data_IF_630542712226
#
_entry.id   IF_630542712226
#
_cell.length_a   1.000
_cell.length_b   1.000
_cell.length_c   1.000
_cell.angle_alpha   90.00
_cell.angle_beta   90.00
_cell.angle_gamma   90.00
#
_symmetry.space_group_name_H-M   'P 1'
#
loop_
_entity.id
_entity.type
_entity.pdbx_description
1 polymer ?
#
# COMPACT_ATOMS: atom_id res chain seq x y z
N UNK A 1 5.15 9.73 -20.85
CA UNK A 1 3.30 10.01 -21.43
C UNK A 1 2.50 8.45 -20.97
N UNK A 2 2.93 7.38 -20.56
CA UNK A 2 2.22 6.30 -20.25
C UNK A 2 1.57 6.11 -18.84
N UNK A 3 2.49 6.77 -17.77
CA UNK A 3 1.80 6.92 -16.92
C UNK A 3 0.45 8.19 -16.99
N UNK A 4 0.74 8.75 -17.26
CA UNK A 4 -0.38 9.76 -16.98
C UNK A 4 -1.51 9.02 -17.95
N UNK A 5 -1.59 8.55 -18.88
CA UNK A 5 -2.51 7.75 -19.82
C UNK A 5 -3.41 6.99 -19.07
N UNK A 6 -2.60 6.00 -17.53
CA UNK A 6 -3.02 5.09 -16.97
C UNK A 6 -3.73 6.06 -15.53
N UNK A 7 -3.51 7.24 -15.34
CA UNK A 7 -3.54 7.82 -14.18
C UNK A 7 -5.16 8.35 -14.22
N UNK A 8 -5.25 8.93 -15.75
CA UNK A 8 -6.47 9.56 -16.62
C UNK A 8 -7.33 8.79 -17.65
N UNK A 9 -7.92 7.47 -17.44
CA UNK A 9 -8.25 6.62 -18.46
C UNK A 9 -9.80 7.09 -19.27
N UNK A 10 -9.88 8.18 -18.30
CA UNK A 10 -10.94 9.00 -19.00
C UNK A 10 -10.89 10.00 -20.06
N UNK A 11 -9.35 9.91 -20.58
CA UNK A 11 -8.91 11.44 -21.08
C UNK A 11 -8.38 10.68 -22.13
N UNK A 12 -8.63 11.35 -23.55
CA UNK A 12 -7.61 10.78 -24.82
C UNK A 12 -6.62 11.62 -25.17
N UNK A 13 -5.51 10.91 -25.17
CA UNK A 13 -4.12 12.41 -25.77
C UNK A 13 -3.70 12.24 -24.44
N UNK A 14 -3.40 11.96 -23.32
CA UNK A 14 -3.19 12.42 -21.92
C UNK A 14 -1.43 12.67 -22.07
N UNK A 15 -0.76 13.67 -22.10
CA UNK A 15 0.68 13.38 -21.75
C UNK A 15 1.35 14.25 -20.75
N UNK A 16 2.29 13.51 -20.14
CA UNK A 16 3.05 14.14 -19.00
C UNK A 16 4.22 15.53 -19.54
N UNK A 17 3.80 16.26 -18.64
CA UNK A 17 5.32 17.41 -18.86
C UNK A 17 5.77 17.35 -17.50
N UNK A 18 7.15 17.70 -17.91
CA UNK A 18 8.03 17.64 -16.58
C UNK A 18 7.94 19.53 -16.57
N UNK A 19 7.87 20.10 -15.72
CA UNK A 19 8.25 21.81 -15.39
C UNK A 19 9.08 21.91 -14.69
N UNK A 20 9.82 23.13 -14.13
CA UNK A 20 11.03 22.73 -13.80
C UNK A 20 10.57 23.59 -12.32
N UNK A 21 9.64 23.96 -12.14
CA UNK A 21 8.93 24.15 -10.70
C UNK A 21 8.70 23.25 -10.14
N UNK A 22 7.82 21.90 -10.60
CA UNK A 22 7.42 21.02 -10.32
C UNK A 22 8.37 20.01 -10.51
N UNK A 23 9.34 19.44 -10.97
CA UNK A 23 9.86 18.16 -10.99
C UNK A 23 10.93 18.01 -9.61
N UNK A 24 11.35 19.32 -9.00
CA UNK A 24 12.16 19.13 -7.86
C UNK A 24 11.52 18.33 -6.63
N UNK A 25 9.91 18.83 -6.80
CA UNK A 25 9.06 17.85 -5.96
C UNK A 25 8.48 16.99 -6.13
N UNK A 26 9.08 16.17 -6.93
CA UNK A 26 8.19 15.03 -7.80
C UNK A 26 6.57 15.27 -8.12
N UNK A 27 6.54 16.54 -8.83
CA UNK A 27 5.28 16.85 -9.46
C UNK A 27 5.54 16.44 -11.03
N UNK A 28 4.16 16.06 -11.82
CA UNK A 28 4.18 16.54 -13.14
C UNK A 28 2.83 16.87 -13.54
N UNK A 29 2.75 17.33 -14.80
CA UNK A 29 1.69 18.06 -15.07
C UNK A 29 1.01 17.14 -16.55
N UNK A 30 -0.22 16.42 -16.04
CA UNK A 30 -0.68 15.55 -16.87
C UNK A 30 -1.73 16.29 -17.70
N UNK A 31 -1.54 16.53 -19.07
CA UNK A 31 -2.25 17.20 -19.93
C UNK A 31 -2.96 16.63 -20.85
N UNK A 32 -4.58 16.38 -20.84
CA UNK A 32 -5.01 16.26 -21.70
C UNK A 32 -5.30 16.87 -23.44
N UNK A 33 -5.33 16.30 -24.84
CA UNK A 33 -5.55 17.06 -25.48
C UNK A 33 -6.99 18.33 -25.85
N UNK A 34 -7.81 17.25 -25.34
CA UNK A 34 -8.91 17.97 -25.69
C UNK A 34 -9.19 18.68 -24.02
N UNK A 35 -8.69 19.04 -23.42
CA UNK A 35 -9.10 19.44 -21.78
C UNK A 35 -8.43 20.68 -21.80
N UNK A 36 -9.32 21.54 -21.49
CA UNK A 36 -8.15 23.36 -21.10
C UNK A 36 -7.11 23.20 -19.95
N UNK A 37 -7.95 21.93 -18.88
CA UNK A 37 -6.76 22.16 -17.98
C UNK A 37 -5.92 20.83 -18.11
N UNK A 38 -4.80 21.23 -17.24
CA UNK A 38 -3.72 19.77 -16.98
C UNK A 38 -3.76 20.22 -15.27
N UNK A 39 -3.71 18.30 -15.07
CA UNK A 39 -3.82 17.77 -13.73
C UNK A 39 -2.33 17.83 -12.95
N UNK A 40 -1.72 18.29 -11.75
CA UNK A 40 -0.89 18.42 -11.28
C UNK A 40 -0.50 16.88 -10.56
N UNK A 41 0.32 16.16 -10.98
CA UNK A 41 0.26 14.71 -10.27
C UNK A 41 1.72 14.41 -9.68
N UNK A 42 1.27 12.96 -8.76
CA UNK A 42 2.84 12.84 -8.04
C UNK A 42 3.41 12.25 -9.23
N UNK A 43 4.97 12.39 -9.52
CA UNK A 43 5.52 11.65 -9.70
C UNK A 43 5.72 9.94 -8.93
N UNK A 44 5.63 9.16 -9.70
CA UNK A 44 6.48 7.85 -9.21
C UNK A 44 7.88 7.44 -8.91
N UNK A 45 8.05 6.76 -8.16
CA UNK A 45 9.57 6.34 -7.95
C UNK A 45 10.29 5.75 -8.85
N UNK A 46 11.81 6.73 -8.86
CA UNK A 46 12.40 5.77 -10.53
C UNK A 46 12.06 7.07 -11.38
N UNK A 47 10.99 7.97 -11.70
CA UNK A 47 10.70 8.73 -12.69
C UNK A 47 11.83 9.83 -12.51
N UNK A 48 12.40 10.30 -14.22
CA UNK A 48 13.41 11.36 -13.58
C UNK A 48 13.30 12.71 -13.49
N UNK A 49 13.74 13.49 -12.43
CA UNK A 49 13.41 14.73 -12.29
C UNK A 49 14.24 16.12 -13.04
N UNK A 50 15.33 15.68 -13.46
CA UNK A 50 16.34 16.39 -13.97
C UNK A 50 17.81 15.90 -13.62
N UNK A 51 18.24 16.43 -15.23
CA UNK A 51 19.91 16.43 -14.55
C UNK A 51 20.43 14.99 -13.47
N UNK A 52 20.44 13.94 -14.24
CA UNK A 52 20.47 12.48 -13.89
C UNK A 52 20.03 11.74 -12.63
N UNK A 53 18.37 12.96 -12.05
CA UNK A 53 18.05 12.65 -11.11
C UNK A 53 16.66 12.07 -10.65
N UNK A 54 16.13 10.93 -10.08
CA UNK A 54 15.36 10.74 -10.05
C UNK A 54 14.34 10.87 -9.09
N UNK A 55 12.89 10.69 -9.13
CA UNK A 55 12.18 10.98 -7.87
C UNK A 55 12.63 9.77 -6.90
N UNK A 56 11.93 9.83 -5.44
CA UNK A 56 12.28 8.83 -4.31
C UNK A 56 11.25 9.32 -3.19
N UNK A 57 10.31 9.29 -2.76
CA UNK A 57 9.62 9.47 -2.06
C UNK A 57 9.16 10.82 -1.95
N UNK A 58 8.93 11.30 -3.05
CA UNK A 58 8.50 12.66 -3.39
C UNK A 58 9.74 13.99 -3.57
N UNK A 59 11.08 13.31 -3.26
CA UNK A 59 12.03 14.17 -3.79
C UNK A 59 12.82 13.83 -4.65
N UNK A 60 13.43 14.99 -5.15
CA UNK A 60 14.03 14.52 -6.22
C UNK A 60 15.64 14.34 -6.21
N UNK A 61 15.75 12.98 -5.83
CA UNK A 61 17.52 12.91 -5.70
C UNK A 61 18.12 11.97 -6.49
N UNK A 62 19.45 12.28 -6.37
CA UNK A 62 20.20 11.51 -7.40
C UNK A 62 20.32 10.19 -6.85
N UNK A 63 20.13 9.20 -8.03
CA UNK A 63 20.47 7.75 -7.80
C UNK A 63 21.38 6.89 -7.01
N UNK A 64 21.19 6.55 -5.78
CA UNK A 64 21.53 5.89 -4.45
C UNK A 64 22.11 6.94 -3.46
N UNK A 65 21.83 8.11 -3.77
CA UNK A 65 21.80 9.41 -2.36
C UNK A 65 20.79 9.68 -1.82
N UNK A 66 20.32 8.28 -1.80
CA UNK A 66 18.92 8.54 -0.93
C UNK A 66 18.89 8.79 0.72
N UNK A 67 18.62 9.72 2.08
CA UNK A 67 18.81 9.48 2.77
C UNK A 67 18.15 7.88 3.53
N UNK A 68 18.88 7.30 3.66
CA UNK A 68 18.97 5.81 4.36
C UNK A 68 18.05 5.98 5.49
N UNK A 69 16.90 5.53 4.91
CA UNK A 69 16.03 5.64 6.38
C UNK A 69 16.14 4.76 7.71
N UNK A 70 16.62 5.84 8.74
CA UNK A 70 16.49 5.36 9.89
C UNK A 70 16.87 4.20 10.24
N UNK A 71 17.33 3.32 10.31
CA UNK A 71 17.50 1.55 10.64
C UNK A 71 16.19 1.17 11.52
N UNK A 72 15.34 0.60 10.77
CA UNK A 72 14.01 0.13 11.67
C UNK A 72 14.70 -0.70 12.32
N UNK A 73 14.72 0.03 13.93
CA UNK A 73 14.53 -1.11 14.89
C UNK A 73 13.18 -2.37 15.00
N UNK A 74 14.13 -3.48 14.45
CA UNK A 74 13.31 -4.59 14.89
C UNK A 74 13.61 -5.11 16.13
N UNK A 75 12.09 -4.58 16.85
CA UNK A 75 11.69 -4.81 17.63
C UNK A 75 11.09 -6.59 17.75
N UNK A 76 12.24 -7.39 18.20
CA UNK A 76 12.16 -9.27 18.55
C UNK A 76 10.45 -8.92 19.01
N UNK A 77 10.40 -10.08 18.39
CA UNK A 77 8.79 -10.74 18.95
C UNK A 77 8.93 -11.20 20.14
N UNK A 78 8.66 -10.82 20.96
CA UNK A 78 8.97 -11.56 22.77
C UNK A 78 7.45 -12.78 22.61
N UNK A 79 8.08 -13.87 22.50
CA UNK A 79 7.21 -14.97 22.26
C UNK A 79 6.69 -15.29 23.97
N UNK A 80 5.59 -14.61 23.82
CA UNK A 80 4.19 -15.06 25.27
C UNK A 80 4.20 -16.16 25.61
N UNK A 81 4.58 -17.31 26.47
CA UNK A 81 4.69 -18.80 26.47
C UNK A 81 3.40 -18.86 27.70
N UNK A 82 1.99 -18.98 26.85
CA UNK A 82 0.97 -18.51 27.82
C UNK A 82 0.98 -20.20 28.56
N UNK A 83 1.69 -19.93 29.60
CA UNK A 83 1.46 -21.31 30.13
C UNK A 83 -0.23 -22.01 30.42
N UNK A 84 -1.12 -22.60 29.61
CA UNK A 84 -2.51 -22.97 30.15
C UNK A 84 -2.39 -24.34 31.18
N UNK A 85 -2.90 -23.23 32.05
CA UNK A 85 -2.94 -24.04 33.53
C UNK A 85 -4.56 -24.86 33.64
N UNK A 86 -5.01 -25.53 33.41
CA UNK A 86 -6.27 -26.19 33.43
C UNK A 86 -6.91 -26.17 35.12
N UNK A 87 -7.86 -25.55 35.01
CA UNK A 87 -7.99 -25.75 36.67
C UNK A 87 -9.24 -26.83 36.75
N UNK A 88 -8.79 -27.90 37.26
CA UNK A 88 -9.67 -28.89 37.63
C UNK A 88 -10.52 -28.35 38.46
N UNK A 89 -12.20 -27.93 37.56
CA UNK A 89 -13.29 -27.88 38.49
C UNK A 89 -14.70 -28.30 38.44
N UNK A 90 -14.37 -29.51 39.36
CA UNK A 90 -15.50 -29.86 40.14
C UNK A 90 -16.88 -29.41 39.54
N UNK A 91 -17.64 -30.09 39.36
CA UNK A 91 -19.16 -29.87 39.46
C UNK A 91 -20.19 -28.95 39.28
N UNK A 92 -20.86 -28.62 38.01
CA UNK A 92 -22.52 -28.72 38.68
C UNK A 92 -22.90 -28.48 36.54
N UNK A 93 -23.49 -29.32 36.77
CA UNK A 93 -24.49 -29.25 35.54
C UNK A 93 -26.25 -29.06 36.05
N UNK A 94 -26.79 -28.21 35.29
CA UNK A 94 -27.89 -27.79 34.91
C UNK A 94 -28.22 -26.77 33.66
N UNK A 95 -28.75 -26.92 32.27
CA UNK A 95 -29.45 -28.20 32.37
C UNK A 95 -30.29 -27.61 31.11
N UNK A 96 -30.17 -27.95 29.71
CA UNK A 96 -31.41 -28.08 28.72
C UNK A 96 -31.39 -28.78 28.05
N UNK A 97 -31.37 -30.22 27.14
CA UNK A 97 -31.98 -30.99 26.29
C UNK A 97 -31.73 -30.65 24.57
N UNK A 98 -31.12 -30.74 24.01
CA UNK A 98 -30.89 -30.91 22.52
C UNK A 98 -31.12 -32.46 22.63
N UNK A 99 -32.34 -33.15 23.19
CA UNK A 99 -33.12 -34.37 22.39
C UNK A 99 -32.48 -34.71 20.70
N UNK A 100 -31.89 -35.94 20.71
CA UNK A 100 -32.08 -36.85 19.50
C UNK A 100 -31.33 -36.66 18.08
N UNK A 101 -30.11 -37.10 17.89
CA UNK A 101 -30.48 -38.33 16.52
C UNK A 101 -31.26 -39.30 16.73
N UNK A 102 -31.25 -39.83 15.35
CA UNK A 102 -30.59 -40.82 14.63
C UNK A 102 -31.00 -41.02 13.20
N UNK A 103 -29.10 -41.10 13.44
CA UNK A 103 -28.52 -42.21 12.46
C UNK A 103 -28.60 -42.54 10.87
N UNK A 104 -27.80 -43.10 10.23
CA UNK A 104 -26.82 -42.89 9.36
C UNK A 104 -27.92 -43.76 8.76
N UNK A 105 -28.04 -43.77 7.10
CA UNK A 105 -28.16 -44.47 5.89
C UNK A 105 -27.07 -43.58 4.64
N UNK A 106 -25.80 -44.37 4.79
CA UNK A 106 -24.99 -44.26 3.41
C UNK A 106 -25.99 -45.70 2.77
N UNK A 107 -25.87 -45.66 1.88
CA UNK A 107 -26.49 -46.97 0.70
C UNK A 107 -26.11 -48.19 1.33
#
# INVERSE_FOLDING_TARGET
>A
TLYCQKLHPQFVGVTGLDHDSYSPRCKLLCCPKHHPTCFVNDMADGMECGGDKVCMRHVCASPGGHPTAPPRTTTTPSTTTTRATTPRRRWRWTGLNRRRRPAARLL
#
